data_IF_074958662121
#
_entry.id   IF_074958662121
#
_cell.length_a   1.000
_cell.length_b   1.000
_cell.length_c   1.000
_cell.angle_alpha   90.00
_cell.angle_beta   90.00
_cell.angle_gamma   90.00
#
_symmetry.space_group_name_H-M   'P 1'
#
loop_
_entity.id
_entity.type
_entity.pdbx_description
1 polymer ?
#
# COMPACT_ATOMS: atom_id res chain seq x y z
N UNK A 1 13.54 40.96 29.20
CA UNK A 1 14.21 40.09 28.16
C UNK A 1 14.49 40.97 27.03
N UNK A 2 15.99 41.16 26.81
CA UNK A 2 16.67 41.93 25.74
C UNK A 2 16.85 41.28 24.52
N UNK A 3 15.84 41.74 23.81
CA UNK A 3 15.44 41.39 21.79
C UNK A 3 16.94 41.65 21.44
N UNK A 4 17.57 40.51 21.05
CA UNK A 4 19.07 40.78 20.14
C UNK A 4 18.27 39.55 19.02
N UNK A 5 18.11 40.89 17.95
CA UNK A 5 18.03 40.87 16.71
C UNK A 5 19.37 40.66 15.74
N UNK A 6 19.69 39.48 15.26
CA UNK A 6 21.01 39.34 14.78
C UNK A 6 21.26 40.61 13.85
N UNK A 7 22.73 41.39 14.49
CA UNK A 7 23.48 42.14 13.52
C UNK A 7 23.95 42.05 11.85
N UNK A 8 23.73 43.08 10.83
CA UNK A 8 24.42 42.97 9.75
C UNK A 8 25.51 42.22 9.27
N UNK A 9 26.43 42.04 10.51
CA UNK A 9 27.73 41.36 10.29
C UNK A 9 27.71 40.26 10.75
N UNK A 10 26.48 39.90 11.48
CA UNK A 10 26.22 38.06 11.38
C UNK A 10 25.84 37.63 10.45
N UNK A 11 24.75 37.93 9.77
CA UNK A 11 24.22 37.92 8.63
C UNK A 11 25.04 37.91 7.69
N UNK A 12 25.90 38.59 7.28
CA UNK A 12 27.32 38.56 6.42
C UNK A 12 27.69 37.02 6.99
N UNK A 13 28.08 36.95 7.79
CA UNK A 13 28.77 35.65 8.23
C UNK A 13 28.42 34.33 8.33
N UNK A 14 26.89 34.27 7.71
CA UNK A 14 25.65 32.99 7.28
C UNK A 14 25.85 33.27 5.97
N UNK A 15 26.74 34.20 5.09
CA UNK A 15 25.97 34.30 3.60
C UNK A 15 26.84 32.93 2.61
N UNK A 16 28.63 32.71 2.89
CA UNK A 16 28.53 31.28 2.84
C UNK A 16 28.27 29.81 3.15
N UNK A 17 27.56 29.67 4.51
CA UNK A 17 26.35 28.36 4.48
C UNK A 17 25.26 28.64 3.36
N UNK A 18 24.61 29.84 3.39
CA UNK A 18 23.66 30.42 2.90
C UNK A 18 23.83 29.68 1.36
N UNK A 19 24.89 29.75 0.76
CA UNK A 19 25.27 29.63 -0.58
C UNK A 19 25.47 28.18 -0.70
N UNK A 20 26.31 27.77 0.17
CA UNK A 20 26.24 25.65 0.17
C UNK A 20 24.95 25.06 0.24
N UNK A 21 23.68 25.92 1.29
CA UNK A 21 22.91 25.30 0.87
C UNK A 21 21.74 25.09 0.20
N UNK A 22 21.93 26.57 -0.44
CA UNK A 22 21.56 26.44 -2.04
C UNK A 22 22.15 25.96 -2.94
N UNK A 23 23.25 25.87 -2.99
CA UNK A 23 23.62 24.60 -4.42
C UNK A 23 23.20 23.44 -3.86
N UNK A 24 23.37 22.83 -2.56
CA UNK A 24 23.08 21.22 -2.50
C UNK A 24 21.50 21.34 -3.06
N UNK A 25 20.59 22.61 -2.69
CA UNK A 25 19.23 22.21 -2.82
C UNK A 25 19.01 22.42 -4.42
N UNK A 26 19.51 22.98 -5.18
CA UNK A 26 19.89 23.03 -6.72
C UNK A 26 20.57 21.81 -7.32
N UNK A 27 21.18 21.41 -6.80
CA UNK A 27 21.83 20.20 -7.27
C UNK A 27 21.32 18.43 -6.93
N UNK A 28 19.94 19.23 -5.70
CA UNK A 28 18.88 17.76 -5.43
C UNK A 28 17.92 17.79 -7.10
N UNK A 29 17.87 16.70 -7.24
CA UNK A 29 16.87 16.74 -8.61
C UNK A 29 15.11 16.32 -8.07
N UNK A 30 14.66 17.46 -6.94
CA UNK A 30 13.42 17.25 -6.77
C UNK A 30 13.40 18.92 -7.20
N UNK A 31 12.57 18.95 -7.80
CA UNK A 31 12.53 20.71 -8.57
C UNK A 31 10.76 20.69 -7.38
N UNK A 32 10.19 21.06 -6.95
CA UNK A 32 9.70 21.32 -5.97
C UNK A 32 9.01 23.12 -6.27
N UNK A 33 8.23 23.58 -7.76
CA UNK A 33 7.73 24.26 -7.80
C UNK A 33 8.32 25.89 -8.67
N UNK A 34 8.20 26.60 -8.57
CA UNK A 34 8.89 28.49 -9.50
C UNK A 34 10.46 28.16 -9.13
N UNK A 35 11.05 28.93 -10.71
CA UNK A 35 12.55 28.74 -10.13
C UNK A 35 13.17 29.73 -9.41
N UNK A 36 12.63 30.20 -8.36
CA UNK A 36 13.14 30.68 -6.95
C UNK A 36 12.80 30.05 -5.92
N UNK A 37 12.15 28.38 -5.75
CA UNK A 37 12.06 27.67 -4.62
C UNK A 37 13.04 27.86 -4.19
N UNK A 38 14.96 27.46 -4.50
CA UNK A 38 15.95 27.15 -3.59
C UNK A 38 16.18 27.83 -3.00
N UNK A 39 16.25 29.21 -3.21
CA UNK A 39 16.71 30.57 -2.45
C UNK A 39 15.32 30.81 -1.77
N UNK A 40 14.19 30.34 -1.52
CA UNK A 40 12.95 30.31 -0.84
C UNK A 40 13.35 29.18 0.43
N UNK A 41 13.59 28.42 0.13
CA UNK A 41 13.95 27.19 1.22
C UNK A 41 15.36 27.42 1.91
N UNK A 42 15.84 27.79 1.22
CA UNK A 42 17.37 27.92 1.87
C UNK A 42 17.20 29.11 2.89
N UNK A 43 16.62 30.33 2.84
CA UNK A 43 16.43 31.40 3.42
C UNK A 43 15.46 30.86 4.90
N UNK A 44 14.49 30.00 4.15
CA UNK A 44 13.74 29.65 5.58
C UNK A 44 14.53 28.55 6.27
N UNK A 45 15.41 27.79 5.59
CA UNK A 45 16.01 26.91 6.74
C UNK A 45 17.25 27.92 7.53
N UNK A 46 17.97 28.96 7.08
CA UNK A 46 18.90 30.29 7.82
C UNK A 46 17.92 30.74 8.74
N UNK A 47 16.99 31.14 8.43
CA UNK A 47 15.93 31.42 9.59
C UNK A 47 15.72 30.65 10.16
N UNK A 48 15.36 29.25 10.58
CA UNK A 48 15.32 28.49 11.48
C UNK A 48 17.12 28.09 12.06
N UNK A 49 17.60 27.89 11.60
CA UNK A 49 19.26 27.87 12.05
C UNK A 49 19.48 29.24 13.37
N UNK A 50 19.23 30.75 11.98
CA UNK A 50 19.28 31.72 13.28
C UNK A 50 18.53 31.67 14.58
N UNK A 51 17.54 31.25 14.65
CA UNK A 51 16.24 31.54 15.62
C UNK A 51 16.43 30.10 16.60
N UNK A 52 17.63 28.95 16.09
CA UNK A 52 17.94 28.02 16.71
C UNK A 52 19.13 28.60 17.87
N UNK A 53 20.07 29.24 17.07
CA UNK A 53 21.18 30.03 17.78
C UNK A 53 21.06 30.71 18.74
N UNK A 54 19.89 31.41 18.92
CA UNK A 54 19.54 32.40 20.02
C UNK A 54 19.00 33.67 19.07
N UNK A 55 18.89 34.07 17.98
CA UNK A 55 18.08 35.69 17.57
C UNK A 55 17.00 35.32 17.21
N UNK A 56 15.98 36.65 17.56
CA UNK A 56 14.65 37.00 16.86
C UNK A 56 14.52 37.49 15.53
N UNK A 57 13.86 36.86 14.87
CA UNK A 57 13.18 37.62 13.59
C UNK A 57 12.92 39.05 13.66
N UNK A 58 13.29 39.53 12.51
CA UNK A 58 12.54 40.77 12.20
C UNK A 58 10.87 40.74 11.83
N UNK A 59 9.66 41.27 12.50
CA UNK A 59 8.54 40.85 11.97
C UNK A 59 8.13 40.91 10.38
N UNK A 60 8.38 39.69 9.95
CA UNK A 60 7.84 39.96 8.39
C UNK A 60 6.39 40.22 7.98
N UNK A 61 6.17 40.59 6.96
CA UNK A 61 5.02 40.92 6.29
C UNK A 61 3.84 40.14 6.20
N UNK A 62 2.89 40.56 6.36
CA UNK A 62 1.35 39.66 6.55
C UNK A 62 1.75 38.54 5.73
N UNK A 63 1.38 37.12 5.97
CA UNK A 63 1.09 36.22 5.13
C UNK A 63 0.07 36.14 4.29
N UNK A 64 0.06 36.18 3.11
CA UNK A 64 -0.99 36.05 1.85
C UNK A 64 -2.00 35.46 1.90
N UNK A 65 -3.13 35.80 1.54
CA UNK A 65 -4.67 35.11 1.72
C UNK A 65 -4.60 34.09 0.90
N UNK A 66 -3.68 33.13 1.09
CA UNK A 66 -3.26 32.12 0.09
C UNK A 66 -3.48 30.76 1.14
N UNK A 67 -2.86 30.87 2.04
CA UNK A 67 -2.84 29.63 3.05
C UNK A 67 -4.05 29.44 3.83
N UNK A 68 -5.06 29.66 3.47
CA UNK A 68 -6.39 29.69 4.51
C UNK A 68 -7.20 29.01 3.24
N UNK A 69 -6.93 29.09 1.91
CA UNK A 69 -8.23 28.59 0.91
C UNK A 69 -8.06 27.16 0.49
N UNK A 70 -6.81 26.71 0.80
CA UNK A 70 -6.61 25.19 0.52
C UNK A 70 -6.71 23.98 1.50
N UNK A 71 -7.37 24.23 2.84
CA UNK A 71 -6.90 23.17 3.47
C UNK A 71 -8.27 22.54 4.03
N UNK A 72 -9.17 22.77 3.70
CA UNK A 72 -11.10 22.03 3.83
C UNK A 72 -10.57 20.36 2.67
N UNK A 73 -10.44 19.50 3.66
CA UNK A 73 -10.86 17.89 3.46
C UNK A 73 -9.81 17.33 2.32
N UNK A 74 -8.84 17.55 2.99
CA UNK A 74 -7.40 16.45 2.49
C UNK A 74 -7.11 15.42 3.93
N UNK A 75 -8.67 14.70 3.84
CA UNK A 75 -8.21 13.60 5.45
C UNK A 75 -7.20 12.56 4.55
N UNK A 76 -6.01 13.42 4.93
CA UNK A 76 -4.43 12.48 4.39
C UNK A 76 -4.79 11.39 5.40
N UNK A 77 -4.80 10.08 4.94
CA UNK A 77 -4.76 8.69 6.09
C UNK A 77 -3.88 8.66 6.58
N UNK A 78 -4.11 8.51 8.08
CA UNK A 78 -3.19 8.14 9.29
C UNK A 78 -2.16 7.45 8.88
N UNK A 79 -1.23 7.63 8.80
CA UNK A 79 0.05 6.78 8.22
C UNK A 79 1.18 7.68 9.03
N UNK A 80 0.86 8.49 9.60
CA UNK A 80 2.16 9.35 10.32
C UNK A 80 3.12 8.68 11.24
N UNK A 81 2.49 8.07 11.78
CA UNK A 81 3.31 7.33 12.94
C UNK A 81 4.65 6.20 13.00
N UNK A 82 4.92 5.73 11.63
CA UNK A 82 5.77 5.10 11.70
C UNK A 82 6.75 5.86 10.81
N UNK A 83 6.60 6.73 10.19
CA UNK A 83 7.57 7.59 9.49
C UNK A 83 8.08 9.16 11.09
N UNK A 84 7.49 8.78 12.18
CA UNK A 84 7.82 9.89 13.59
C UNK A 84 8.49 9.06 14.59
N UNK A 85 8.12 7.40 14.50
CA UNK A 85 8.80 6.54 15.17
C UNK A 85 10.57 6.55 14.52
N UNK A 86 10.31 6.30 13.52
CA UNK A 86 11.70 6.77 12.79
C UNK A 86 12.57 7.25 12.64
N UNK A 87 11.95 8.09 12.02
CA UNK A 87 12.67 9.98 12.49
C UNK A 87 13.15 9.81 14.10
N UNK A 88 12.10 9.54 15.41
CA UNK A 88 12.53 9.60 16.56
C UNK A 88 13.37 8.81 17.27
N UNK A 89 14.31 7.17 16.17
CA UNK A 89 15.12 6.53 16.50
C UNK A 89 15.93 7.17 16.30
N UNK A 90 16.08 7.71 14.73
CA UNK A 90 17.32 8.27 14.25
C UNK A 90 17.96 9.58 14.71
N UNK A 91 16.89 10.19 15.63
CA UNK A 91 17.30 11.74 16.39
C UNK A 91 17.97 11.14 17.83
N UNK A 92 17.67 9.58 18.31
CA UNK A 92 18.22 9.07 19.70
C UNK A 92 19.74 8.53 19.07
N UNK A 93 19.79 8.06 18.10
CA UNK A 93 20.48 7.84 17.55
C UNK A 93 22.18 8.73 17.30
N UNK A 94 21.37 9.73 17.14
CA UNK A 94 22.76 11.24 16.96
C UNK A 94 23.21 11.87 17.15
N UNK A 95 22.51 12.02 19.07
CA UNK A 95 22.50 12.33 20.51
C UNK A 95 24.01 11.79 20.94
N UNK A 96 24.07 10.38 20.99
CA UNK A 96 25.61 9.78 21.50
C UNK A 96 26.94 9.83 20.16
N UNK A 97 26.49 10.01 18.82
CA UNK A 97 27.40 10.41 18.05
C UNK A 97 27.89 12.31 17.91
N UNK A 98 26.83 12.98 18.12
CA UNK A 98 27.83 14.17 18.44
C UNK A 98 28.50 14.72 19.69
N UNK A 99 28.41 13.84 20.95
CA UNK A 99 28.94 13.66 22.03
C UNK A 99 30.64 12.83 21.93
N UNK A 100 30.50 11.82 20.45
CA UNK A 100 31.70 11.29 20.61
C UNK A 100 32.64 12.42 19.95
N UNK A 101 31.74 12.83 18.71
CA UNK A 101 32.59 13.71 17.51
C UNK A 101 32.84 14.64 18.19
N UNK A 102 32.09 15.82 19.17
CA UNK A 102 32.61 17.00 20.24
C UNK A 102 34.05 16.52 21.18
N UNK A 103 34.06 15.23 21.39
CA UNK A 103 35.49 14.97 22.43
C UNK A 103 36.58 14.68 21.27
N UNK A 104 36.57 13.80 20.32
CA UNK A 104 37.23 14.06 19.50
C UNK A 104 38.07 15.24 18.94
N UNK A 105 36.97 15.84 18.76
CA UNK A 105 37.28 17.86 18.27
C UNK A 105 37.95 18.69 19.28
N UNK A 106 37.86 17.99 20.76
CA UNK A 106 38.75 18.59 22.14
C UNK A 106 39.88 18.31 21.80
N UNK A 107 40.71 16.83 21.14
CA UNK A 107 41.37 16.42 21.41
C UNK A 107 41.80 15.65 22.09
N UNK A 108 39.78 14.48 22.49
CA UNK A 108 40.29 13.35 23.29
C UNK A 108 40.42 12.20 22.54
N UNK A 109 41.34 11.21 22.67
CA UNK A 109 41.36 9.96 22.38
C UNK A 109 40.24 9.28 22.62
N UNK A 110 39.76 8.96 21.78
CA UNK A 110 38.18 7.35 22.21
C UNK A 110 39.07 6.52 22.78
N UNK A 111 38.33 5.64 23.73
CA UNK A 111 38.67 4.11 24.44
C UNK A 111 38.17 3.67 23.21
N UNK A 112 38.31 2.64 23.05
CA UNK A 112 38.35 1.27 22.24
C UNK A 112 37.08 1.47 21.95
N UNK A 113 35.93 1.02 23.39
CA UNK A 113 34.95 1.04 23.39
C UNK A 113 33.82 1.63 22.16
N UNK A 114 34.20 3.60 22.89
CA UNK A 114 33.85 4.35 21.75
C UNK A 114 34.06 4.65 20.58
N UNK A 115 35.18 4.30 20.22
CA UNK A 115 35.87 4.06 18.81
C UNK A 115 34.87 2.99 17.81
N UNK A 116 34.56 1.82 18.57
CA UNK A 116 33.49 0.73 18.09
C UNK A 116 31.97 0.97 18.12
N UNK A 117 31.58 1.48 19.50
CA UNK A 117 30.34 2.30 19.12
C UNK A 117 30.19 3.16 17.40
N UNK A 118 31.73 4.64 17.58
CA UNK A 118 31.55 5.10 16.51
C UNK A 118 31.46 4.56 15.12
N UNK A 119 31.95 3.41 15.39
CA UNK A 119 31.95 2.95 14.12
C UNK A 119 30.84 2.15 13.33
N UNK A 120 30.11 1.36 14.39
CA UNK A 120 28.71 0.87 14.37
C UNK A 120 27.70 1.88 13.92
N UNK A 121 27.61 3.07 14.71
CA UNK A 121 26.91 4.15 14.32
C UNK A 121 27.22 5.14 12.88
N UNK A 122 28.20 5.17 12.36
CA UNK A 122 28.52 5.13 10.70
C UNK A 122 28.31 4.35 10.13
N UNK A 123 28.62 2.73 10.17
CA UNK A 123 28.09 1.74 9.08
C UNK A 123 26.47 1.80 9.51
N UNK A 124 25.80 1.87 10.31
CA UNK A 124 23.97 2.06 10.42
C UNK A 124 23.86 3.51 9.60
N UNK A 125 24.35 4.63 9.95
CA UNK A 125 23.70 5.75 9.05
C UNK A 125 24.17 5.30 7.46
N UNK A 126 25.34 4.84 7.50
CA UNK A 126 25.24 5.04 6.07
C UNK A 126 24.81 3.62 4.99
N UNK A 127 24.25 2.76 5.58
CA UNK A 127 23.39 1.70 5.21
C UNK A 127 22.28 2.07 5.38
N UNK A 128 21.48 3.49 6.51
CA UNK A 128 20.32 3.62 5.79
C UNK A 128 20.27 4.54 4.99
N UNK A 129 21.13 5.80 4.72
CA UNK A 129 21.37 6.41 3.78
C UNK A 129 21.37 5.97 2.38
N UNK A 130 22.18 4.70 2.11
CA UNK A 130 22.22 3.71 0.67
C UNK A 130 20.27 3.77 0.44
N UNK A 131 19.78 3.02 1.15
CA UNK A 131 18.25 2.30 1.62
C UNK A 131 17.07 3.48 1.04
N UNK A 132 17.96 4.61 1.78
CA UNK A 132 16.79 5.93 1.96
C UNK A 132 17.53 6.56 -0.16
N UNK A 133 18.54 5.99 -0.68
CA UNK A 133 19.18 6.44 -1.89
C UNK A 133 18.30 5.48 -2.90
N UNK A 134 18.43 4.37 -2.53
CA UNK A 134 17.53 3.16 -3.52
C UNK A 134 15.91 3.45 -3.55
N UNK A 135 15.63 3.57 -2.23
CA UNK A 135 13.95 4.43 -2.05
C UNK A 135 13.97 5.02 -3.29
N UNK A 136 14.88 6.25 -2.87
CA UNK A 136 14.33 7.44 -3.95
C UNK A 136 14.33 6.91 -5.09
N UNK A 137 15.81 6.22 -5.57
CA UNK A 137 15.80 5.90 -6.96
C UNK A 137 14.76 5.07 -7.56
N UNK A 138 14.26 4.48 -7.27
CA UNK A 138 12.86 3.11 -7.16
C UNK A 138 11.33 4.22 -7.22
N UNK A 139 11.55 5.37 -6.40
CA UNK A 139 9.94 6.30 -6.88
C UNK A 139 10.60 7.16 -8.01
N UNK A 140 12.25 7.62 -7.80
CA UNK A 140 12.04 8.14 -9.14
C UNK A 140 12.09 7.82 -11.19
N UNK A 141 12.37 6.49 -10.76
CA UNK A 141 11.93 5.22 -11.78
C UNK A 141 10.45 5.12 -11.75
N UNK A 142 9.63 4.88 -10.93
CA UNK A 142 8.19 4.80 -11.17
C UNK A 142 7.28 5.95 -11.55
N UNK A 143 7.87 6.91 -10.83
CA UNK A 143 7.44 8.72 -11.92
C UNK A 143 7.83 8.61 -13.10
N UNK A 144 8.79 8.15 -13.43
CA UNK A 144 9.20 8.30 -14.82
C UNK A 144 8.61 7.56 -15.62
N UNK A 145 7.73 6.26 -15.53
CA UNK A 145 7.08 5.33 -15.96
C UNK A 145 5.64 5.90 -15.84
N UNK A 146 5.42 6.96 -15.21
CA UNK A 146 3.83 7.20 -15.17
C UNK A 146 3.72 8.57 -15.99
N UNK A 147 5.00 9.40 -16.08
CA UNK A 147 4.77 10.72 -17.01
C UNK A 147 3.99 10.29 -18.47
N UNK A 148 4.66 9.13 -19.32
CA UNK A 148 3.57 9.01 -20.47
C UNK A 148 2.38 8.39 -19.96
N UNK A 149 2.14 8.51 -19.25
CA UNK A 149 0.82 7.50 -19.26
C UNK A 149 -0.26 9.24 -18.62
N UNK A 150 0.70 9.83 -17.63
CA UNK A 150 -0.39 10.70 -17.73
C UNK A 150 -0.31 12.02 -18.36
N UNK A 151 0.57 12.19 -19.54
CA UNK A 151 0.78 12.69 -20.90
C UNK A 151 0.08 12.24 -21.51
N UNK A 152 -0.50 10.95 -21.99
CA UNK A 152 -1.63 10.36 -22.56
C UNK A 152 -3.09 10.99 -22.10
N UNK A 153 -3.24 10.37 -21.02
CA UNK A 153 -4.76 11.06 -20.36
C UNK A 153 -5.06 12.97 -20.10
N UNK A 154 -3.81 13.03 -20.41
CA UNK A 154 -3.64 14.89 -20.74
C UNK A 154 -4.14 15.25 -22.35
N UNK A 155 -3.46 14.39 -22.82
CA UNK A 155 -4.20 14.67 -24.52
C UNK A 155 -5.07 13.72 -24.52
N UNK A 156 -5.89 13.03 -24.18
CA UNK A 156 -7.16 12.21 -24.40
C UNK A 156 -8.27 13.41 -23.47
N UNK A 157 -7.88 14.30 -22.57
CA UNK A 157 -8.56 15.31 -22.06
C UNK A 157 -8.94 16.53 -22.87
N UNK A 158 -7.52 16.83 -23.63
CA UNK A 158 -7.69 17.86 -24.06
C UNK A 158 -8.92 17.42 -25.94
N UNK A 159 -8.46 16.43 -26.44
CA UNK A 159 -9.24 15.89 -27.57
C UNK A 159 -10.76 16.20 -26.97
N UNK A 160 -11.01 15.38 -25.94
CA UNK A 160 -12.79 15.48 -25.13
C UNK A 160 -12.55 17.43 -25.24
N UNK A 161 -12.00 17.89 -25.13
CA UNK A 161 -12.18 19.30 -24.57
C UNK A 161 -12.70 20.22 -26.47
N UNK A 162 -11.80 19.54 -27.12
CA UNK A 162 -11.71 20.27 -28.67
C UNK A 162 -13.21 18.97 -29.14
N UNK A 163 -14.01 18.01 -28.83
CA UNK A 163 -14.94 17.78 -29.35
C UNK A 163 -15.95 18.45 -28.77
N UNK A 164 -15.71 18.60 -27.18
CA UNK A 164 -17.36 19.37 -26.62
C UNK A 164 -17.69 20.85 -27.33
N UNK A 165 -15.82 21.81 -27.89
CA UNK A 165 -16.38 22.69 -28.62
C UNK A 165 -17.24 22.67 -30.19
N UNK A 166 -17.10 21.20 -30.45
CA UNK A 166 -17.57 21.98 -31.63
C UNK A 166 -19.24 21.16 -31.72
N UNK A 167 -19.83 20.70 -30.58
CA UNK A 167 -21.45 19.96 -30.27
C UNK A 167 -21.81 21.53 -29.65
N UNK A 168 -22.48 22.58 -29.84
CA UNK A 168 -23.15 23.54 -29.25
C UNK A 168 -24.32 23.40 -28.35
N UNK A 169 -24.37 22.12 -28.33
CA UNK A 169 -25.69 21.73 -27.19
C UNK A 169 -25.07 21.38 -25.60
N UNK A 170 -23.92 20.57 -26.22
CA UNK A 170 -23.68 19.64 -25.61
C UNK A 170 -22.28 20.33 -24.22
N UNK A 171 -22.17 21.48 -24.45
CA UNK A 171 -21.22 22.45 -23.37
C UNK A 171 -21.00 22.05 -22.16
N UNK A 172 -22.83 22.54 -21.63
CA UNK A 172 -23.31 22.80 -20.43
C UNK A 172 -22.83 21.16 -19.47
N UNK A 173 -22.99 20.29 -19.75
CA UNK A 173 -22.76 19.03 -18.91
C UNK A 173 -21.21 18.87 -18.71
N UNK A 174 -20.44 19.34 -19.76
CA UNK A 174 -18.92 18.79 -20.13
C UNK A 174 -17.89 20.06 -19.32
N UNK A 175 -18.22 21.34 -19.39
CA UNK A 175 -17.92 22.45 -18.38
C UNK A 175 -17.93 22.06 -17.05
N UNK A 176 -18.62 21.10 -16.39
CA UNK A 176 -19.03 21.30 -15.12
C UNK A 176 -18.43 19.79 -14.83
N UNK A 177 -18.12 18.82 -15.49
CA UNK A 177 -17.37 17.61 -15.20
C UNK A 177 -16.13 17.99 -15.66
N UNK A 178 -15.60 18.89 -16.10
CA UNK A 178 -14.15 19.10 -15.65
C UNK A 178 -13.27 20.16 -15.19
N UNK A 179 -14.49 20.96 -14.74
CA UNK A 179 -13.83 22.01 -13.86
C UNK A 179 -13.70 21.51 -11.94
N UNK A 180 -14.62 20.43 -11.62
CA UNK A 180 -14.04 19.93 -10.86
C UNK A 180 -15.22 20.22 -9.58
N UNK A 181 -16.10 21.26 -10.13
CA UNK A 181 -16.80 21.49 -8.97
C UNK A 181 -18.37 20.70 -8.91
N UNK A 182 -18.39 20.01 -9.78
CA UNK A 182 -18.88 18.38 -9.84
C UNK A 182 -17.98 17.68 -9.00
N UNK A 183 -18.22 17.40 -8.03
CA UNK A 183 -17.69 16.28 -7.19
C UNK A 183 -18.46 15.02 -8.03
N UNK A 184 -18.01 14.28 -8.93
CA UNK A 184 -18.85 12.88 -9.06
C UNK A 184 -19.07 12.87 -7.61
N UNK A 185 -20.50 13.02 -7.11
CA UNK A 185 -21.08 12.60 -5.85
C UNK A 185 -20.70 10.77 -6.02
N UNK A 186 -19.54 10.40 -5.34
CA UNK A 186 -18.75 9.20 -4.51
C UNK A 186 -19.62 8.45 -4.02
N UNK A 187 -20.88 8.18 -4.56
CA UNK A 187 -21.50 6.48 -4.50
C UNK A 187 -20.48 6.50 -5.30
N UNK A 188 -19.32 4.80 -5.45
CA UNK A 188 -18.95 4.63 -6.85
C UNK A 188 -19.80 3.64 -7.69
N UNK A 189 -20.04 3.73 -8.68
CA UNK A 189 -21.22 3.11 -9.14
C UNK A 189 -20.28 2.04 -9.77
N UNK A 190 -20.18 1.08 -8.55
CA UNK A 190 -20.56 -0.24 -8.43
C UNK A 190 -21.83 -0.26 -9.17
N UNK A 191 -21.69 -0.82 -10.11
CA UNK A 191 -22.81 -0.88 -11.17
C UNK A 191 -23.93 -1.96 -10.22
N UNK A 192 -24.92 -1.07 -9.83
CA UNK A 192 -25.53 -1.64 -8.85
C UNK A 192 -26.37 -2.98 -9.14
N UNK A 193 -26.09 -4.12 -8.96
CA UNK A 193 -26.37 -5.51 -9.14
C UNK A 193 -27.77 -5.18 -9.14
N UNK A 194 -28.04 -5.77 -10.66
CA UNK A 194 -29.24 -5.50 -11.62
C UNK A 194 -29.97 -6.71 -11.32
N UNK A 195 -30.85 -6.55 -9.92
CA UNK A 195 -31.80 -6.95 -8.58
C UNK A 195 -32.78 -7.08 -9.93
N UNK A 196 -32.85 -8.50 -10.77
CA UNK A 196 -34.27 -8.51 -11.35
C UNK A 196 -35.12 -9.26 -10.23
N UNK A 197 -36.52 -9.32 -10.27
CA UNK A 197 -37.50 -9.82 -9.56
C UNK A 197 -38.25 -10.42 -10.72
N UNK A 198 -38.39 -11.57 -9.68
CA UNK A 198 -39.69 -12.76 -10.75
C UNK A 198 -39.89 -13.49 -9.72
N UNK A 199 -41.56 -14.28 -10.15
CA UNK A 199 -42.03 -15.03 -9.49
C UNK A 199 -41.87 -16.32 -9.36
N UNK A 200 -41.44 -17.31 -8.78
CA UNK A 200 -41.60 -18.96 -9.00
C UNK A 200 -42.35 -19.41 -8.70
N UNK A 201 -42.44 -20.88 -9.62
CA UNK A 201 -43.66 -21.63 -8.85
C UNK A 201 -42.87 -23.27 -9.13
N UNK A 202 -43.93 -23.41 -7.70
CA UNK A 202 -43.04 -24.93 -7.39
C UNK A 202 -43.81 -25.97 -7.68
N UNK A 203 -43.34 -26.60 -9.40
CA UNK A 203 -43.68 -27.74 -9.95
C UNK A 203 -43.05 -29.02 -9.10
N UNK A 204 -43.38 -30.03 -10.15
CA UNK A 204 -43.04 -31.45 -9.28
C UNK A 204 -41.70 -31.87 -9.11
N UNK A 205 -40.83 -30.87 -9.91
CA UNK A 205 -38.91 -31.29 -10.35
C UNK A 205 -38.79 -30.07 -9.49
N UNK A 206 -39.28 -28.81 -9.29
CA UNK A 206 -39.17 -28.02 -7.93
C UNK A 206 -39.32 -26.39 -8.58
N UNK A 207 -38.65 -25.36 -8.05
CA UNK A 207 -38.97 -24.42 -8.21
C UNK A 207 -38.67 -23.78 -9.83
N UNK A 208 -39.62 -23.17 -10.55
CA UNK A 208 -39.57 -22.67 -12.05
C UNK A 208 -39.98 -21.23 -12.02
N UNK A 209 -39.64 -20.32 -13.06
CA UNK A 209 -39.75 -19.00 -13.28
C UNK A 209 -41.64 -19.17 -13.87
N UNK A 210 -42.06 -18.36 -13.37
CA UNK A 210 -43.72 -18.27 -13.49
C UNK A 210 -43.75 -16.97 -14.29
N UNK A 211 -42.43 -16.07 -14.02
CA UNK A 211 -43.00 -14.54 -14.48
C UNK A 211 -42.02 -13.82 -15.49
N UNK A 212 -41.92 -12.77 -15.95
CA UNK A 212 -40.93 -12.52 -16.29
C UNK A 212 -39.91 -11.72 -15.37
N UNK A 213 -38.40 -11.93 -15.54
CA UNK A 213 -37.89 -10.93 -14.48
C UNK A 213 -37.76 -9.15 -14.67
N UNK A 214 -38.51 -8.24 -13.79
CA UNK A 214 -38.52 -6.79 -13.87
C UNK A 214 -37.54 -6.39 -12.78
N UNK A 215 -36.99 -5.37 -13.11
CA UNK A 215 -36.22 -3.85 -12.28
C UNK A 215 -37.04 -3.88 -10.95
N UNK A 216 -38.65 -3.87 -11.22
CA UNK A 216 -39.54 -2.82 -10.22
C UNK A 216 -40.09 -4.03 -8.63
N UNK A 217 -39.68 -4.34 -7.91
CA UNK A 217 -40.30 -5.50 -6.92
C UNK A 217 -41.45 -5.29 -6.81
N UNK A 218 -42.59 -4.32 -6.76
CA UNK A 218 -43.45 -3.78 -6.83
C UNK A 218 -44.58 -4.47 -7.56
N UNK A 219 -43.86 -4.22 -8.86
CA UNK A 219 -44.71 -5.29 -10.45
C UNK A 219 -44.63 -7.18 -10.24
N UNK A 220 -43.34 -7.28 -9.58
CA UNK A 220 -43.56 -8.51 -9.29
C UNK A 220 -44.36 -8.87 -8.38
N UNK A 221 -44.57 -8.42 -7.06
CA UNK A 221 -45.70 -8.53 -6.02
C UNK A 221 -46.83 -8.64 -7.15
N UNK A 222 -47.24 -7.55 -7.71
CA UNK A 222 -48.88 -7.60 -8.49
C UNK A 222 -48.88 -9.23 -8.81
N UNK A 223 -48.02 -9.43 -9.94
CA UNK A 223 -47.86 -10.76 -10.76
C UNK A 223 -48.03 -12.02 -9.50
N UNK A 224 -46.67 -11.79 -8.61
CA UNK A 224 -47.46 -12.95 -7.81
C UNK A 224 -48.90 -12.54 -6.66
N UNK A 225 -49.37 -11.86 -6.91
CA UNK A 225 -50.89 -11.72 -6.52
C UNK A 225 -51.65 -12.48 -7.44
N UNK A 226 -51.99 -12.18 -8.45
CA UNK A 226 -52.47 -12.40 -9.74
C UNK A 226 -52.17 -13.42 -9.76
N UNK A 227 -50.97 -14.68 -9.89
CA UNK A 227 -50.95 -15.60 -9.97
C UNK A 227 -51.25 -16.57 -8.94
N UNK A 228 -50.97 -16.08 -7.76
CA UNK A 228 -51.70 -17.04 -6.65
C UNK A 228 -52.89 -17.26 -6.36
N UNK A 229 -54.04 -16.52 -7.17
CA UNK A 229 -55.27 -16.30 -7.18
C UNK A 229 -55.26 -17.60 -8.03
N UNK A 230 -54.41 -18.44 -8.60
CA UNK A 230 -54.65 -20.12 -8.54
C UNK A 230 -54.57 -20.61 -7.36
N UNK A 231 -54.91 -21.70 -6.76
CA UNK A 231 -54.58 -21.80 -5.29
C UNK A 231 -54.25 -23.28 -5.16
N UNK A 232 -54.02 -24.08 -6.65
CA UNK A 232 -53.05 -24.97 -6.65
C UNK A 232 -52.15 -25.46 -6.73
N UNK A 233 -51.78 -23.96 -5.98
CA UNK A 233 -49.97 -24.58 -6.74
C UNK A 233 -49.29 -23.34 -5.68
N UNK A 234 -48.47 -23.59 -5.09
CA UNK A 234 -47.18 -22.76 -4.46
C UNK A 234 -46.28 -21.63 -5.61
N UNK A 235 -46.83 -20.40 -5.49
CA UNK A 235 -45.79 -19.32 -5.41
C UNK A 235 -44.87 -18.56 -4.78
N UNK A 236 -43.36 -17.87 -5.22
CA UNK A 236 -42.80 -17.30 -4.27
C UNK A 236 -42.37 -16.44 -5.31
N UNK A 237 -41.73 -15.14 -4.40
CA UNK A 237 -40.80 -14.00 -4.92
C UNK A 237 -38.97 -14.44 -5.24
N UNK A 238 -38.76 -14.03 -6.29
CA UNK A 238 -36.78 -14.55 -6.56
C UNK A 238 -36.44 -13.50 -6.55
N UNK A 239 -35.02 -13.04 -6.20
CA UNK A 239 -34.25 -12.64 -6.57
C UNK A 239 -33.31 -12.68 -7.37
N UNK A 240 -33.41 -12.44 -8.63
CA UNK A 240 -32.05 -12.86 -9.55
C UNK A 240 -30.83 -11.36 -9.06
N UNK A 241 -29.79 -12.10 -8.28
CA UNK A 241 -28.71 -10.94 -8.16
C UNK A 241 -27.57 -11.36 -9.59
N UNK A 242 -27.75 -10.88 -11.00
CA UNK A 242 -26.93 -11.23 -11.51
C UNK A 242 -25.45 -10.38 -11.17
N UNK A 243 -24.57 -10.47 -10.93
CA UNK A 243 -23.23 -10.11 -10.58
C UNK A 243 -22.31 -10.35 -12.02
N UNK A 244 -22.21 -9.35 -13.04
CA UNK A 244 -21.77 -9.82 -14.17
C UNK A 244 -20.60 -9.52 -13.79
N UNK A 245 -19.53 -10.42 -13.19
CA UNK A 245 -18.32 -10.55 -13.76
C UNK A 245 -18.18 -11.39 -15.62
N UNK A 246 -17.55 -10.24 -16.15
CA UNK A 246 -17.10 -10.76 -17.67
C UNK A 246 -16.01 -11.59 -17.44
N UNK A 247 -16.34 -12.71 -17.69
CA UNK A 247 -15.95 -14.04 -17.30
C UNK A 247 -15.55 -14.16 -18.85
N UNK A 248 -14.56 -14.16 -19.99
CA UNK A 248 -14.53 -14.77 -21.23
C UNK A 248 -15.02 -16.30 -21.45
N UNK A 249 -15.30 -16.33 -22.20
CA UNK A 249 -16.24 -17.80 -22.79
C UNK A 249 -14.93 -18.96 -22.31
N UNK A 250 -15.15 -19.50 -21.34
CA UNK A 250 -14.16 -20.87 -21.10
C UNK A 250 -15.41 -22.37 -21.48
N UNK A 251 -14.67 -22.89 -22.23
CA UNK A 251 -15.08 -24.59 -22.17
C UNK A 251 -15.18 -24.74 -20.87
N UNK A 252 -15.76 -26.40 -21.05
CA UNK A 252 -15.74 -27.14 -19.40
C UNK A 252 -14.25 -27.08 -19.07
N UNK A 253 -14.12 -26.87 -17.84
CA UNK A 253 -12.91 -26.06 -16.79
C UNK A 253 -11.80 -27.32 -16.41
N UNK A 254 -10.83 -27.34 -17.18
CA UNK A 254 -9.94 -28.18 -16.57
C UNK A 254 -9.27 -27.02 -15.67
N UNK A 255 -8.97 -26.94 -14.71
CA UNK A 255 -7.90 -26.91 -13.47
C UNK A 255 -6.37 -26.59 -14.52
N UNK A 256 -6.84 -25.26 -14.95
CA UNK A 256 -5.54 -24.43 -15.24
C UNK A 256 -4.08 -24.49 -14.02
N UNK A 257 -3.58 -25.40 -14.08
CA UNK A 257 -2.24 -25.63 -12.82
C UNK A 257 -1.78 -25.23 -13.89
N UNK A 258 -1.23 -23.72 -13.99
CA UNK A 258 -0.05 -23.26 -14.33
C UNK A 258 0.70 -23.42 -13.84
N UNK A 259 2.20 -24.09 -14.68
CA UNK A 259 3.57 -24.68 -14.22
C UNK A 259 3.94 -23.88 -13.48
N UNK A 260 5.17 -23.87 -12.37
CA UNK A 260 5.60 -22.59 -11.16
C UNK A 260 6.80 -22.24 -12.31
N UNK A 261 6.95 -20.92 -12.61
CA UNK A 261 8.10 -20.64 -12.95
C UNK A 261 9.65 -20.75 -12.46
N UNK A 262 10.38 -21.54 -13.47
CA UNK A 262 11.61 -21.76 -13.17
C UNK A 262 13.06 -20.83 -12.24
N UNK A 263 12.32 -19.78 -12.30
CA UNK A 263 13.05 -18.42 -11.61
C UNK A 263 12.78 -18.71 -10.15
N UNK A 264 10.77 -19.09 -9.83
CA UNK A 264 10.62 -19.45 -8.41
C UNK A 264 10.92 -20.38 -7.75
N UNK A 265 11.12 -21.60 -8.89
CA UNK A 265 11.84 -22.49 -7.98
C UNK A 265 12.99 -22.52 -7.41
N UNK A 266 13.94 -22.40 -8.11
CA UNK A 266 15.10 -21.79 -7.81
C UNK A 266 15.20 -20.65 -6.48
N UNK A 267 14.24 -19.75 -6.67
CA UNK A 267 14.33 -19.28 -4.97
C UNK A 267 13.59 -19.98 -3.55
N UNK A 268 12.91 -20.78 -4.47
CA UNK A 268 12.56 -21.72 -3.31
C UNK A 268 13.68 -22.73 -2.30
N UNK A 269 14.15 -23.18 -3.73
CA UNK A 269 15.35 -23.84 -3.38
C UNK A 269 16.74 -23.14 -2.56
N UNK A 270 16.46 -21.99 -3.25
CA UNK A 270 17.79 -20.86 -2.27
C UNK A 270 17.43 -21.11 -0.73
N UNK A 271 16.33 -20.20 -0.71
CA UNK A 271 15.46 -20.03 0.68
C UNK A 271 15.65 -21.19 1.50
N UNK A 272 15.38 -22.72 0.68
CA UNK A 272 15.62 -24.06 1.66
C UNK A 272 16.77 -24.00 2.18
N UNK A 273 18.18 -23.84 1.45
CA UNK A 273 19.22 -23.86 1.67
C UNK A 273 20.15 -22.73 2.31
N UNK A 274 19.01 -21.56 2.97
CA UNK A 274 19.49 -20.58 3.56
C UNK A 274 18.46 -19.75 4.16
N UNK A 275 17.76 -20.10 5.39
CA UNK A 275 16.69 -19.85 5.67
C UNK A 275 17.01 -18.38 6.95
N UNK A 276 16.13 -17.36 6.66
CA UNK A 276 16.37 -16.42 7.63
C UNK A 276 17.73 -15.17 7.06
N UNK A 277 18.16 -15.50 6.01
CA UNK A 277 19.32 -14.58 5.61
C UNK A 277 18.73 -12.92 5.27
N UNK A 278 17.90 -12.82 3.92
CA UNK A 278 17.14 -11.41 3.63
C UNK A 278 15.73 -11.44 3.69
N UNK A 279 14.73 -10.73 4.65
CA UNK A 279 13.54 -11.27 5.00
C UNK A 279 13.59 -12.24 5.96
N UNK A 280 12.51 -12.30 6.45
CA UNK A 280 12.27 -13.60 7.44
C UNK A 280 11.14 -14.57 6.32
N UNK A 281 12.31 -14.97 5.62
CA UNK A 281 11.74 -15.84 4.47
C UNK A 281 12.22 -16.94 4.77
N UNK A 282 11.29 -18.21 4.25
CA UNK A 282 11.51 -19.71 4.45
C UNK A 282 10.77 -20.75 3.52
N UNK A 283 11.21 -22.07 4.06
CA UNK A 283 9.86 -22.87 3.25
C UNK A 283 9.38 -24.00 4.11
N UNK A 284 8.70 -24.77 3.84
CA UNK A 284 8.02 -25.09 5.13
C UNK A 284 8.56 -26.95 4.20
N UNK A 285 9.48 -27.16 3.26
CA UNK A 285 9.77 -28.61 2.78
C UNK A 285 8.98 -29.06 1.73
N UNK A 286 7.85 -28.64 1.42
CA UNK A 286 6.47 -29.08 0.75
C UNK A 286 7.07 -29.16 -0.78
N UNK A 287 6.64 -30.39 -1.49
CA UNK A 287 6.99 -30.56 -2.85
C UNK A 287 5.70 -30.43 -3.79
N UNK A 288 5.63 -29.52 -4.64
CA UNK A 288 4.36 -29.16 -5.20
C UNK A 288 4.25 -28.69 -6.32
N UNK A 289 3.70 -29.35 -7.63
CA UNK A 289 3.88 -28.19 -8.81
C UNK A 289 3.06 -27.64 -9.00
N UNK A 290 1.55 -27.44 -8.21
CA UNK A 290 0.21 -26.80 -8.22
C UNK A 290 0.31 -25.15 -8.00
N UNK A 291 1.15 -24.84 -7.29
CA UNK A 291 1.77 -23.15 -7.05
C UNK A 291 1.29 -23.05 -5.74
N UNK A 292 1.08 -22.12 -4.54
CA UNK A 292 0.32 -21.80 -3.83
C UNK A 292 -1.19 -20.48 -4.45
N UNK A 293 -2.13 -21.25 -4.44
CA UNK A 293 -3.12 -20.33 -4.61
C UNK A 293 -4.15 -20.22 -3.25
N UNK A 294 -3.88 -20.05 -2.00
CA UNK A 294 -3.78 -19.51 -0.59
C UNK A 294 -2.84 -18.94 -0.05
N UNK A 295 -3.16 -17.52 0.97
CA UNK A 295 -2.34 -17.62 1.73
C UNK A 295 -3.11 -17.44 3.21
N UNK A 296 -2.26 -18.31 3.87
CA UNK A 296 -3.16 -18.62 5.39
C UNK A 296 -1.88 -17.78 6.60
N UNK A 297 -2.36 -16.98 6.91
CA UNK A 297 -2.15 -16.06 7.88
C UNK A 297 -1.99 -16.26 9.27
N UNK A 298 -0.58 -16.21 10.18
CA UNK A 298 -0.34 -16.69 11.49
C UNK A 298 -0.66 -15.29 12.26
N UNK A 299 -1.56 -15.15 12.60
CA UNK A 299 -2.30 -14.20 13.87
C UNK A 299 -2.00 -14.44 15.23
N UNK A 300 -2.06 -13.07 15.96
CA UNK A 300 -2.53 -13.38 17.22
C UNK A 300 -3.51 -11.89 17.32
N UNK A 301 -4.74 -12.34 18.97
CA UNK A 301 -5.30 -11.76 19.08
C UNK A 301 -4.43 -10.08 19.64
N UNK A 302 -4.58 -9.20 19.06
CA UNK A 302 -4.52 -8.14 19.41
C UNK A 302 -5.44 -7.15 20.45
N UNK A 303 -5.06 -6.11 21.48
CA UNK A 303 -6.01 -5.34 22.00
C UNK A 303 -7.36 -4.91 20.83
N UNK A 304 -8.56 -4.83 20.89
CA UNK A 304 -9.72 -4.76 20.10
C UNK A 304 -9.65 -5.55 19.20
N UNK A 305 -10.18 -4.82 17.88
CA UNK A 305 -10.91 -6.28 16.74
C UNK A 305 -9.66 -5.93 16.11
N UNK A 306 -8.78 -5.30 16.09
CA UNK A 306 -7.08 -6.04 15.16
C UNK A 306 -5.97 -7.02 15.77
N UNK A 307 -5.82 -7.94 15.28
CA UNK A 307 -4.76 -9.14 15.50
C UNK A 307 -3.53 -8.78 14.87
N UNK A 308 -2.73 -9.05 15.61
CA UNK A 308 -1.22 -8.62 15.51
C UNK A 308 -1.11 -9.80 14.52
N UNK A 309 -0.28 -9.38 13.23
CA UNK A 309 0.13 -10.40 11.80
C UNK A 309 1.37 -10.79 12.67
N UNK A 310 2.17 -12.20 11.83
CA UNK A 310 3.07 -12.56 12.50
C UNK A 310 3.89 -13.51 11.29
N UNK A 311 3.16 -13.95 10.32
CA UNK A 311 3.54 -14.30 9.14
C UNK A 311 2.37 -15.19 8.22
N UNK A 312 3.03 -15.22 7.30
CA UNK A 312 1.84 -16.58 6.40
C UNK A 312 2.82 -17.18 5.57
N UNK A 313 1.85 -18.70 5.59
CA UNK A 313 2.41 -20.03 4.32
C UNK A 313 1.39 -19.92 3.39
N UNK A 314 2.10 -19.67 2.24
CA UNK A 314 1.91 -19.83 0.74
C UNK A 314 1.62 -21.02 0.35
N UNK A 315 0.43 -21.56 0.52
CA UNK A 315 -0.34 -22.93 0.16
C UNK A 315 -1.31 -23.25 -0.99
N UNK A 316 -1.62 -24.50 -1.65
CA UNK A 316 -1.83 -24.74 -2.64
C UNK A 316 -3.14 -25.42 -1.96
N UNK A 317 -4.07 -25.60 -2.63
CA UNK A 317 -5.14 -26.40 -1.86
C UNK A 317 -4.95 -27.54 -1.26
N UNK A 318 -4.38 -28.48 -1.99
CA UNK A 318 -3.71 -29.66 -0.80
C UNK A 318 -3.01 -29.61 0.18
N UNK A 319 -2.50 -28.47 0.38
CA UNK A 319 -1.60 -28.33 1.58
C UNK A 319 -2.01 -27.52 2.31
N UNK A 320 -3.14 -26.84 2.43
CA UNK A 320 -4.14 -26.03 3.35
C UNK A 320 -4.43 -26.25 4.62
N UNK A 321 -5.16 -27.57 4.59
CA UNK A 321 -4.40 -28.22 6.23
C UNK A 321 -3.44 -28.46 6.67
N UNK A 322 -2.07 -28.60 6.04
CA UNK A 322 -1.00 -28.75 6.11
C UNK A 322 -0.59 -27.42 6.97
N UNK A 323 -1.03 -26.34 6.38
CA UNK A 323 -0.56 -24.96 6.51
C UNK A 323 -1.28 -24.53 7.76
N UNK A 324 -2.65 -24.74 7.87
CA UNK A 324 -4.09 -24.69 9.09
C UNK A 324 -3.16 -25.30 10.25
N UNK A 325 -2.89 -26.96 10.55
CA UNK A 325 -2.21 -27.12 11.58
C UNK A 325 -1.10 -26.68 11.99
N UNK A 326 -0.35 -26.63 11.01
CA UNK A 326 1.23 -25.59 11.22
C UNK A 326 1.21 -24.57 12.01
N UNK A 327 0.12 -23.92 12.01
CA UNK A 327 0.11 -22.16 11.94
C UNK A 327 -0.57 -22.40 13.88
N UNK A 328 -1.60 -23.28 13.59
CA UNK A 328 -2.63 -23.44 14.97
C UNK A 328 -1.18 -24.26 15.93
N UNK A 329 -0.25 -25.47 15.44
CA UNK A 329 0.57 -25.55 16.17
C UNK A 329 1.14 -24.67 16.93
N UNK A 330 1.80 -23.65 15.89
CA UNK A 330 3.17 -22.73 16.66
C UNK A 330 1.85 -22.02 17.80
N UNK A 331 1.10 -22.00 17.92
CA UNK A 331 -0.12 -21.00 18.78
C UNK A 331 -0.62 -19.60 18.17
N UNK A 332 -0.83 -19.89 16.87
CA UNK A 332 -1.07 -18.63 16.14
C UNK A 332 -2.57 -18.96 15.83
N UNK A 333 -3.48 -18.16 15.44
CA UNK A 333 -4.51 -17.91 15.28
C UNK A 333 -4.22 -17.66 13.87
N UNK A 334 -5.29 -18.38 12.73
CA UNK A 334 -5.06 -18.79 11.43
C UNK A 334 -6.31 -18.40 10.65
N UNK A 335 -6.17 -17.57 9.30
CA UNK A 335 -7.34 -17.40 8.32
C UNK A 335 -6.37 -17.46 7.31
N UNK A 336 -7.52 -18.55 6.50
CA UNK A 336 -7.30 -19.02 5.48
C UNK A 336 -8.21 -18.35 3.64
N UNK A 337 -7.14 -17.36 3.13
CA UNK A 337 -8.10 -16.28 2.14
C UNK A 337 -7.15 -16.94 0.87
N UNK A 338 -7.86 -16.43 0.11
CA UNK A 338 -7.47 -16.85 -1.52
C UNK A 338 -5.99 -15.89 -1.47
N UNK A 339 -5.10 -16.05 -2.34
CA UNK A 339 -3.99 -15.56 -2.76
C UNK A 339 -4.55 -14.33 -3.80
N UNK A 340 -3.98 -13.01 -3.14
CA UNK A 340 -4.47 -11.70 -3.96
C UNK A 340 -3.98 -12.28 -5.82
N UNK A 341 -5.02 -11.97 -6.51
CA UNK A 341 -4.52 -11.64 -7.69
C UNK A 341 -3.43 -10.97 -8.33
N UNK A 342 -2.69 -11.21 -8.91
CA UNK A 342 -1.76 -10.40 -9.70
C UNK A 342 -0.24 -10.19 -8.38
N UNK A 343 -0.45 -11.11 -7.61
CA UNK A 343 0.66 -10.86 -6.85
C UNK A 343 2.66 -10.73 -8.10
N UNK A 344 3.54 -10.49 -7.75
CA UNK A 344 4.36 -10.23 -8.53
C UNK A 344 5.31 -11.92 -8.67
N UNK A 345 4.75 -12.64 -8.08
CA UNK A 345 5.70 -14.51 -8.13
C UNK A 345 4.33 -14.86 -8.22
N UNK A 346 3.40 -14.79 -8.63
CA UNK A 346 1.96 -15.63 -9.47
C UNK A 346 2.32 -17.02 -10.06
N UNK A 347 2.13 -17.72 -9.89
CA UNK A 347 1.96 -18.08 -8.85
C UNK A 347 3.02 -18.57 -7.52
N UNK A 348 3.11 -18.40 -6.76
CA UNK A 348 4.32 -18.49 -5.40
C UNK A 348 4.40 -20.03 -5.86
N UNK A 349 5.49 -20.32 -4.60
CA UNK A 349 5.90 -21.67 -4.67
C UNK A 349 5.34 -22.23 -3.74
N UNK A 350 4.36 -23.22 -3.80
CA UNK A 350 4.12 -24.00 -2.53
C UNK A 350 4.34 -23.93 -1.29
N UNK A 351 3.92 -23.62 -0.04
CA UNK A 351 5.33 -24.23 1.49
C UNK A 351 6.40 -23.00 1.56
N UNK A 352 6.13 -21.53 0.95
CA UNK A 352 6.73 -20.23 1.13
C UNK A 352 6.61 -19.39 1.80
N UNK A 353 7.12 -19.21 3.01
CA UNK A 353 6.88 -18.52 4.40
C UNK A 353 7.50 -17.45 4.82
N UNK A 354 6.56 -16.51 4.73
CA UNK A 354 7.17 -15.04 4.96
C UNK A 354 6.78 -14.69 6.46
N UNK A 355 7.40 -14.25 7.43
CA UNK A 355 7.95 -14.03 9.04
C UNK A 355 7.80 -12.18 8.89
N UNK A 356 7.81 -12.29 10.42
CA UNK A 356 7.62 -10.90 10.87
C UNK A 356 9.23 -10.80 11.60
N UNK A 357 9.53 -11.80 12.37
CA UNK A 357 10.85 -12.23 13.15
C UNK A 357 10.94 -13.58 12.99
N UNK A 358 12.64 -14.00 13.03
CA UNK A 358 13.00 -15.68 13.28
C UNK A 358 12.09 -16.22 14.20
N UNK A 359 12.11 -16.01 15.36
CA UNK A 359 11.36 -17.07 16.03
C UNK A 359 10.01 -17.46 15.37
N UNK A 360 9.31 -16.84 14.86
CA UNK A 360 7.82 -16.92 14.21
C UNK A 360 8.67 -17.69 12.58
N UNK A 361 9.48 -17.73 12.08
CA UNK A 361 9.81 -18.04 11.05
C UNK A 361 9.69 -19.72 11.55
N UNK A 362 10.85 -19.47 11.95
CA UNK A 362 11.51 -21.26 12.81
C UNK A 362 10.43 -21.73 13.56
N UNK A 363 9.32 -21.47 13.99
CA UNK A 363 8.09 -21.96 14.18
C UNK A 363 7.57 -22.11 13.77
N UNK A 364 6.50 -21.74 12.40
CA UNK A 364 6.43 -21.91 11.36
C UNK A 364 6.87 -22.73 9.72
N UNK A 365 8.63 -23.00 10.35
CA UNK A 365 9.22 -24.00 9.31
C UNK A 365 9.65 -25.03 9.94
N UNK A 366 9.60 -25.07 11.57
CA UNK A 366 9.94 -26.51 11.77
C UNK A 366 8.97 -27.48 11.83
N UNK A 367 8.35 -27.29 10.84
CA UNK A 367 7.56 -29.10 10.17
C UNK A 367 7.76 -30.04 10.56
N UNK A 368 7.43 -31.30 11.01
CA UNK A 368 8.12 -32.74 10.64
C UNK A 368 7.83 -33.33 9.15
N UNK A 369 9.34 -33.02 8.25
CA UNK A 369 8.81 -33.24 7.00
C UNK A 369 8.77 -34.44 6.61
N UNK A 370 8.47 -35.62 7.81
CA UNK A 370 8.17 -36.97 7.58
C UNK A 370 6.79 -37.51 7.35
N UNK A 371 5.84 -36.77 8.05
CA UNK A 371 4.22 -36.79 8.17
C UNK A 371 3.08 -36.60 6.82
N UNK A 372 3.50 -35.73 6.27
CA UNK A 372 2.76 -34.62 5.70
C UNK A 372 3.39 -35.62 3.75
N UNK A 373 3.27 -36.75 3.94
CA UNK A 373 2.97 -37.63 2.54
C UNK A 373 1.89 -37.81 2.09
N UNK A 374 1.10 -36.88 1.25
CA UNK A 374 -0.36 -36.82 1.24
C UNK A 374 -0.74 -38.22 0.46
N UNK A 375 -1.43 -38.75 0.92
CA UNK A 375 -2.30 -39.64 0.04
C UNK A 375 -3.09 -39.23 -0.66
N UNK A 376 -2.54 -38.83 -1.89
CA UNK A 376 -2.91 -38.59 -3.18
C UNK A 376 -4.01 -39.89 -3.39
N UNK A 377 -5.09 -39.37 -3.03
CA UNK A 377 -6.57 -40.30 -3.75
C UNK A 377 -7.15 -39.29 -4.69
#
# INVERSE_FOLDING_TARGET
>A
MNDRTLDEQQLEALRPLAAVIEGAIKDTPIRLGTDDWGTMLAAGILVRVAAYMGGVLPPAAEPGDWLTRGTHDLSIPEQATAADEEQAQRWSRREPLLVLLTRLQRGRTLTEDEARTLREHVETEMREAETARAVAAGNLRHVKTLIPELEQAQAAIERVRHGAHLCGDCQINVAAALDGTEQPTTEPQARRPLNRWFVERHDHDGWVPASRPTREREVAIDALRELSADTTREFRLARSTTTYSVEPVAGPGQDDVWPVKESTRRHAEELRATPGQASADGHTGWECEAGASLLVAASTPGPGALGTHHGTIYACAAHRGAAVERITGAGYDVDPQPAPPRHRWNPWPCGHVTAHDADTLTALTAGRAGQDGAQAT
#
